data_IF_584901638090
#
_entry.id   IF_584901638090
#
_cell.length_a   1.000
_cell.length_b   1.000
_cell.length_c   1.000
_cell.angle_alpha   90.00
_cell.angle_beta   90.00
_cell.angle_gamma   90.00
#
_symmetry.space_group_name_H-M   'P 1'
#
loop_
_entity.id
_entity.type
_entity.pdbx_description
1 polymer ?
#
# COMPACT_ATOMS: atom_id res chain seq x y z
N UNK A 1 -34.14 -54.22 -3.63
CA UNK A 1 -33.32 -53.60 -4.27
C UNK A 1 -32.78 -52.13 -3.89
N UNK A 2 -32.14 -51.58 -3.37
CA UNK A 2 -31.97 -50.82 -2.82
C UNK A 2 -30.81 -50.02 -3.45
N UNK A 3 -31.00 -48.75 -3.81
CA UNK A 3 -29.57 -48.03 -5.18
C UNK A 3 -28.73 -46.91 -3.77
N UNK A 4 -27.80 -47.42 -3.51
CA UNK A 4 -27.01 -46.67 -2.66
C UNK A 4 -26.58 -45.64 -3.80
N UNK A 5 -26.98 -44.25 -3.87
CA UNK A 5 -25.96 -43.36 -4.81
C UNK A 5 -25.18 -42.17 -3.62
N UNK A 6 -23.86 -42.59 -3.98
CA UNK A 6 -22.95 -41.84 -3.33
C UNK A 6 -22.82 -41.30 -3.72
N UNK A 7 -22.99 -40.23 -3.03
CA UNK A 7 -22.49 -38.33 -3.28
C UNK A 7 -21.00 -38.89 -3.02
N UNK A 8 -20.23 -38.29 -4.02
CA UNK A 8 -18.33 -37.92 -4.13
C UNK A 8 -18.80 -36.50 -3.94
N UNK A 9 -18.31 -36.22 -2.61
CA UNK A 9 -17.75 -34.20 -2.63
C UNK A 9 -16.64 -33.91 -3.08
N UNK A 10 -16.57 -33.68 -3.93
CA UNK A 10 -15.20 -32.99 -4.51
C UNK A 10 -14.83 -32.07 -3.90
N UNK A 11 -13.99 -31.97 -2.92
CA UNK A 11 -13.47 -31.38 -2.30
C UNK A 11 -12.48 -30.56 -3.25
N UNK A 12 -12.85 -29.42 -4.25
CA UNK A 12 -11.89 -28.85 -4.51
C UNK A 12 -10.73 -27.83 -3.67
N UNK A 13 -9.67 -27.94 -3.51
CA UNK A 13 -8.94 -27.60 -2.35
C UNK A 13 -9.09 -26.54 -3.81
N UNK A 14 -8.97 -24.94 -3.26
CA UNK A 14 -8.26 -24.16 -4.32
C UNK A 14 -6.74 -24.23 -3.90
N UNK A 15 -5.53 -24.78 -4.15
CA UNK A 15 -4.71 -24.66 -4.01
C UNK A 15 -4.33 -22.82 -4.51
N UNK A 16 -4.37 -21.80 -3.06
CA UNK A 16 -3.19 -20.32 -3.63
C UNK A 16 -2.45 -20.51 -4.20
N UNK A 17 -2.28 -20.46 -5.52
CA UNK A 17 -1.12 -20.15 -5.68
C UNK A 17 -0.28 -19.21 -5.65
N UNK A 18 0.26 -19.18 -4.34
CA UNK A 18 0.65 -17.79 -3.59
C UNK A 18 1.71 -17.51 -4.59
N UNK A 19 2.33 -16.20 -4.91
CA UNK A 19 3.75 -16.42 -5.89
C UNK A 19 4.84 -16.43 -5.59
N UNK A 20 5.51 -17.56 -5.92
CA UNK A 20 7.51 -18.00 -5.47
C UNK A 20 7.99 -16.71 -5.60
N UNK A 21 7.95 -15.65 -4.56
CA UNK A 21 9.10 -15.08 -5.10
C UNK A 21 10.18 -15.37 -4.42
N UNK A 22 11.50 -14.88 -5.57
CA UNK A 22 12.97 -15.27 -4.31
C UNK A 22 12.81 -14.45 -3.12
N UNK A 23 13.84 -14.84 -2.35
CA UNK A 23 13.92 -14.46 -0.76
C UNK A 23 14.08 -12.72 -1.18
N UNK A 24 14.99 -12.41 -2.16
CA UNK A 24 15.62 -10.93 -2.39
C UNK A 24 14.56 -10.14 -2.90
N UNK A 25 13.25 -10.82 -3.74
CA UNK A 25 11.57 -10.39 -3.60
C UNK A 25 10.34 -9.95 -2.79
N UNK A 26 11.35 -10.23 -1.47
CA UNK A 26 10.05 -10.42 -0.02
C UNK A 26 10.96 -9.15 0.75
N UNK A 27 9.90 -8.31 0.98
CA UNK A 27 10.17 -7.55 2.28
C UNK A 27 11.63 -7.89 2.91
N UNK A 28 12.70 -7.20 3.36
CA UNK A 28 14.02 -7.73 4.62
C UNK A 28 14.29 -9.22 4.37
N UNK A 29 14.09 -9.22 3.05
CA UNK A 29 14.94 -11.04 2.30
C UNK A 29 13.69 -11.91 3.08
N UNK A 30 12.63 -11.45 3.31
CA UNK A 30 11.65 -12.74 3.68
C UNK A 30 11.94 -13.01 5.51
N UNK A 31 12.92 -12.20 6.30
CA UNK A 31 13.76 -12.68 7.41
C UNK A 31 14.87 -14.10 7.18
N UNK A 32 14.72 -14.17 6.06
CA UNK A 32 16.07 -15.12 5.98
C UNK A 32 16.86 -15.08 5.23
N UNK A 33 18.30 -15.66 5.34
CA UNK A 33 19.61 -15.30 4.68
C UNK A 33 19.68 -14.08 4.56
N UNK A 34 19.69 -13.29 5.08
CA UNK A 34 19.83 -11.58 4.91
C UNK A 34 21.15 -11.52 4.89
N UNK A 35 22.08 -10.87 3.97
CA UNK A 35 23.29 -11.21 3.96
C UNK A 35 24.41 -9.95 4.43
N UNK A 36 25.42 -10.98 5.58
CA UNK A 36 26.03 -9.59 6.28
C UNK A 36 26.55 -8.62 5.43
N UNK A 37 26.69 -7.27 5.50
CA UNK A 37 27.09 -6.23 5.11
C UNK A 37 28.05 -5.47 5.74
N UNK A 38 29.00 -4.66 5.77
CA UNK A 38 29.01 -3.41 7.03
C UNK A 38 28.65 -1.94 6.24
N UNK A 39 27.64 -1.30 7.52
CA UNK A 39 26.53 -0.63 7.55
C UNK A 39 27.50 0.59 6.77
N UNK A 40 26.43 1.21 6.00
CA UNK A 40 26.63 2.06 4.97
C UNK A 40 25.79 3.32 4.70
N UNK A 41 25.26 4.24 5.37
CA UNK A 41 23.94 5.27 5.35
C UNK A 41 24.15 5.46 3.93
N UNK A 42 25.28 6.04 3.58
CA UNK A 42 25.59 6.71 2.12
C UNK A 42 25.42 5.58 0.91
N UNK A 43 25.82 4.15 1.18
CA UNK A 43 25.11 3.19 -0.08
C UNK A 43 23.66 2.86 -0.04
N UNK A 44 22.83 2.92 1.66
CA UNK A 44 21.52 2.95 2.10
C UNK A 44 20.55 3.74 1.23
N UNK A 45 21.30 5.22 1.42
CA UNK A 45 20.77 6.22 0.33
C UNK A 45 20.61 6.09 -1.71
N UNK A 46 21.59 5.90 -1.44
CA UNK A 46 21.82 5.31 -3.23
C UNK A 46 21.53 3.93 -3.70
N UNK A 47 20.89 3.58 -2.58
CA UNK A 47 20.63 2.15 -3.19
C UNK A 47 18.62 2.34 -2.93
N UNK A 48 18.33 3.21 -2.10
CA UNK A 48 16.75 3.42 -1.77
C UNK A 48 16.64 4.85 -2.82
N UNK A 49 17.56 5.39 -3.47
CA UNK A 49 16.79 6.62 -4.48
C UNK A 49 17.00 5.71 -5.94
N UNK A 50 17.79 4.14 -5.83
CA UNK A 50 17.90 3.33 -7.10
C UNK A 50 16.36 2.46 -7.13
N UNK A 51 15.60 2.45 -5.98
CA UNK A 51 14.65 1.65 -5.65
C UNK A 51 12.95 2.62 -5.84
N UNK A 52 13.29 4.36 -5.75
CA UNK A 52 12.32 4.99 -6.28
C UNK A 52 12.27 4.95 -7.84
N UNK A 53 13.46 5.63 -8.55
CA UNK A 53 13.89 5.12 -9.74
C UNK A 53 12.84 4.04 -10.41
N UNK A 54 12.79 2.69 -10.04
CA UNK A 54 12.32 1.51 -10.56
C UNK A 54 11.32 1.45 -10.12
N UNK A 55 10.48 1.85 -9.16
CA UNK A 55 9.02 2.06 -8.73
C UNK A 55 8.19 2.67 -9.57
N UNK A 56 8.54 3.78 -9.84
CA UNK A 56 8.64 5.09 -10.51
C UNK A 56 8.23 4.63 -12.44
N UNK A 57 8.67 3.68 -12.46
CA UNK A 57 8.66 3.00 -13.93
C UNK A 57 7.80 1.42 -13.62
N UNK A 58 7.21 1.46 -12.84
CA UNK A 58 6.40 -0.35 -12.36
C UNK A 58 7.13 -1.31 -12.53
N UNK A 59 8.91 -1.49 -12.59
CA UNK A 59 9.44 -2.33 -12.33
C UNK A 59 9.36 -2.71 -10.62
N UNK A 60 8.62 -3.55 -9.93
CA UNK A 60 8.19 -3.52 -8.38
C UNK A 60 9.33 -4.70 -7.74
N UNK A 61 9.12 -5.69 -9.05
CA UNK A 61 10.86 -6.52 -8.89
C UNK A 61 12.09 -6.18 -8.31
N UNK A 62 12.54 -5.23 -9.29
CA UNK A 62 13.51 -4.77 -9.32
C UNK A 62 13.74 -3.59 -7.65
N UNK A 63 12.60 -2.62 -8.25
CA UNK A 63 12.55 -1.69 -6.46
C UNK A 63 12.51 -2.20 -5.39
N UNK A 64 11.85 -3.63 -5.32
CA UNK A 64 11.82 -4.58 -3.95
C UNK A 64 13.54 -4.82 -3.67
N UNK A 65 14.42 -5.58 -4.75
CA UNK A 65 15.60 -5.66 -4.88
C UNK A 65 16.32 -4.13 -4.06
N UNK A 66 16.40 -3.38 -4.66
CA UNK A 66 16.82 -2.12 -4.45
C UNK A 66 16.33 -1.41 -2.98
N UNK A 67 15.15 -1.45 -2.29
CA UNK A 67 14.90 -0.82 -1.19
C UNK A 67 15.44 -1.74 0.03
N UNK A 68 15.37 -3.63 -0.73
CA UNK A 68 15.94 -4.42 0.16
C UNK A 68 17.59 -4.27 0.90
N UNK A 69 18.08 -3.82 0.12
CA UNK A 69 19.87 -3.35 -0.53
C UNK A 69 19.59 -2.01 0.97
N UNK A 70 19.14 -1.41 0.75
CA UNK A 70 18.85 0.17 1.48
C UNK A 70 18.86 -0.04 2.97
N UNK A 71 17.87 -0.93 3.31
CA UNK A 71 17.59 -1.38 4.60
C UNK A 71 18.81 -2.79 4.57
N UNK A 72 19.61 -2.94 3.75
CA UNK A 72 20.37 -3.98 4.48
C UNK A 72 22.06 -3.25 4.60
N UNK A 73 22.21 -2.43 3.81
CA UNK A 73 23.20 -1.21 4.48
C UNK A 73 23.21 -0.26 5.74
N UNK A 74 21.80 -0.06 6.04
CA UNK A 74 21.09 0.79 7.07
C UNK A 74 19.70 0.63 7.42
N UNK A 75 19.35 -0.56 8.31
CA UNK A 75 18.13 -0.79 9.23
C UNK A 75 17.23 0.20 9.71
N UNK A 76 17.98 1.32 10.01
CA UNK A 76 17.12 2.79 10.27
C UNK A 76 16.75 3.87 9.54
N UNK A 77 17.30 3.39 7.90
CA UNK A 77 16.67 4.43 6.93
C UNK A 77 15.30 3.81 6.40
N UNK A 78 14.58 5.81 7.03
CA UNK A 78 12.95 5.29 7.29
C UNK A 78 12.53 4.86 5.41
N UNK A 79 13.51 5.19 4.25
CA UNK A 79 13.24 5.21 2.88
C UNK A 79 12.99 3.58 1.90
N UNK A 80 13.81 3.01 3.03
CA UNK A 80 14.05 1.36 2.90
C UNK A 80 12.07 0.98 3.32
N UNK A 81 12.28 1.07 4.36
CA UNK A 81 10.44 0.78 4.72
C UNK A 81 9.44 1.43 4.04
N UNK A 82 9.96 2.47 3.72
CA UNK A 82 8.67 3.19 2.92
C UNK A 82 8.40 2.80 1.23
N UNK A 83 10.05 2.56 0.55
CA UNK A 83 9.80 1.75 -0.60
C UNK A 83 9.09 0.39 -0.81
N UNK A 84 9.39 -0.41 0.83
CA UNK A 84 8.91 -1.73 0.70
C UNK A 84 7.51 -1.72 0.53
N UNK A 85 7.24 -0.71 1.91
CA UNK A 85 5.76 -0.77 1.81
C UNK A 85 4.33 -0.46 0.89
N UNK A 86 5.66 0.51 -0.19
CA UNK A 86 4.52 0.89 -1.52
C UNK A 86 4.59 -0.24 -2.41
N UNK A 87 5.78 -0.78 -2.37
CA UNK A 87 5.81 -2.36 -3.41
C UNK A 87 4.70 -3.30 -2.99
N UNK A 88 4.65 -3.82 -1.82
CA UNK A 88 3.50 -3.76 -1.22
C UNK A 88 2.19 -4.08 -1.55
N UNK A 89 2.37 -2.52 -1.35
CA UNK A 89 0.52 -2.01 -1.37
C UNK A 89 0.41 -1.96 -3.11
N UNK A 90 0.89 -1.76 -3.99
CA UNK A 90 1.45 -2.23 -5.55
C UNK A 90 0.66 -3.45 -6.11
N UNK A 91 1.35 -4.72 -4.93
CA UNK A 91 1.74 -5.93 -5.20
C UNK A 91 -0.21 -6.33 -4.84
N UNK A 92 -0.70 -6.12 -4.22
CA UNK A 92 -1.85 -6.34 -3.30
C UNK A 92 -2.96 -6.11 -4.61
N UNK A 93 -2.63 -5.42 -5.38
CA UNK A 93 -3.57 -4.39 -6.69
C UNK A 93 -3.92 -6.06 -7.74
N UNK A 94 -3.07 -6.93 -7.49
CA UNK A 94 -2.90 -8.01 -8.22
C UNK A 94 -2.99 -9.27 -7.57
N UNK A 95 -2.50 -10.07 -6.83
CA UNK A 95 -2.52 -10.61 -5.99
C UNK A 95 -2.72 -10.58 -4.24
N UNK A 96 -2.99 -11.84 -3.60
CA UNK A 96 -2.59 -11.74 -1.58
C UNK A 96 -3.24 -10.24 -1.48
N UNK A 97 -4.16 -9.43 -1.78
CA UNK A 97 -4.71 -8.54 -1.47
C UNK A 97 -4.77 -8.33 -0.34
N UNK A 98 -4.80 -8.90 0.73
CA UNK A 98 -5.26 -8.78 2.40
C UNK A 98 -3.84 -8.72 2.90
N UNK A 99 -3.13 -10.14 3.06
CA UNK A 99 -1.66 -10.21 2.96
C UNK A 99 -0.86 -8.96 2.61
N UNK A 100 -0.60 -8.51 1.49
CA UNK A 100 0.22 -7.34 0.97
C UNK A 100 -0.25 -6.33 1.53
N UNK A 101 -1.44 -5.95 1.56
CA UNK A 101 -2.00 -4.82 2.27
C UNK A 101 -1.58 -4.72 4.00
N UNK A 102 -1.41 -5.64 4.53
CA UNK A 102 -0.98 -5.64 5.80
C UNK A 102 0.12 -5.69 5.99
N UNK A 103 0.69 -6.37 5.09
CA UNK A 103 2.83 -6.27 4.72
C UNK A 103 3.10 -4.50 4.56
N UNK A 104 2.20 -4.05 3.69
CA UNK A 104 2.31 -2.64 3.14
C UNK A 104 2.44 -1.41 4.53
N UNK A 105 1.04 -2.26 5.76
CA UNK A 105 1.25 -1.17 6.61
C UNK A 105 1.96 -1.32 7.66
N UNK A 106 2.68 -2.85 7.81
CA UNK A 106 3.24 -2.83 8.92
C UNK A 106 4.71 -1.98 8.77
N UNK A 107 5.07 -2.16 7.03
CA UNK A 107 6.12 -1.53 6.60
C UNK A 107 5.97 -0.07 6.76
N UNK A 108 5.23 0.39 6.55
CA UNK A 108 4.85 1.98 6.14
C UNK A 108 4.84 2.30 7.94
N UNK A 109 4.15 1.59 8.45
CA UNK A 109 4.16 1.77 10.33
C UNK A 109 6.05 2.46 10.85
N UNK A 110 6.91 0.94 10.37
CA UNK A 110 8.24 1.22 10.58
C UNK A 110 8.44 2.61 10.27
N UNK A 111 8.40 3.12 8.71
CA UNK A 111 9.22 4.21 8.21
C UNK A 111 8.76 5.40 8.91
N UNK A 112 6.85 5.31 9.33
CA UNK A 112 6.48 6.70 10.00
C UNK A 112 7.01 6.93 11.62
N UNK A 113 7.15 5.75 12.42
CA UNK A 113 8.38 5.32 13.45
C UNK A 113 9.66 6.07 13.26
N UNK A 114 10.33 6.00 12.27
CA UNK A 114 11.57 6.76 11.87
C UNK A 114 11.51 8.32 11.66
N UNK A 115 10.62 8.59 10.51
CA UNK A 115 10.70 9.17 10.17
C UNK A 115 9.43 10.43 10.51
N UNK A 116 8.51 10.49 11.78
CA UNK A 116 7.12 10.44 12.29
C UNK A 116 6.67 12.48 11.85
N UNK A 117 7.97 13.17 11.05
CA UNK A 117 7.30 14.24 10.74
C UNK A 117 7.04 14.07 9.08
N UNK A 118 7.65 12.98 8.58
CA UNK A 118 7.41 13.33 7.05
C UNK A 118 5.75 12.66 6.87
N UNK A 119 4.91 13.85 6.32
CA UNK A 119 3.72 13.60 6.36
C UNK A 119 3.41 12.94 5.35
N UNK A 120 4.16 12.36 4.04
CA UNK A 120 4.18 12.02 2.63
C UNK A 120 4.30 10.10 3.37
N UNK A 121 4.78 10.22 4.15
CA UNK A 121 4.52 8.60 4.50
C UNK A 121 3.66 8.33 5.60
N UNK A 122 3.18 9.18 6.09
CA UNK A 122 1.63 9.56 6.65
C UNK A 122 0.81 9.08 6.07
N UNK A 123 0.65 9.88 4.86
CA UNK A 123 -0.46 10.32 3.63
C UNK A 123 -0.46 8.40 3.37
N UNK A 124 0.91 7.56 2.66
CA UNK A 124 0.69 6.75 2.02
C UNK A 124 0.07 5.47 3.55
N UNK A 125 0.40 5.24 4.36
CA UNK A 125 0.01 4.43 5.54
C UNK A 125 -1.53 4.86 5.42
N UNK A 126 -2.01 5.85 5.47
CA UNK A 126 -3.50 6.24 5.66
C UNK A 126 -4.08 5.25 4.32
N UNK A 127 -3.65 5.46 3.21
CA UNK A 127 -3.93 5.21 1.86
C UNK A 127 -3.83 3.64 2.15
N UNK A 128 -3.14 2.86 2.51
CA UNK A 128 -2.72 1.29 3.03
C UNK A 128 -3.52 1.29 4.03
N UNK A 129 -4.45 1.83 4.60
CA UNK A 129 -5.37 1.48 5.96
C UNK A 129 -6.77 1.51 4.91
N UNK A 130 -7.37 3.12 4.31
CA UNK A 130 -8.24 2.86 3.33
C UNK A 130 -8.24 1.84 2.27
N UNK A 131 -7.27 1.59 1.71
CA UNK A 131 -7.28 0.16 0.92
C UNK A 131 -7.88 -0.99 1.69
N UNK A 132 -7.06 -1.38 2.66
CA UNK A 132 -7.42 -2.41 3.57
C UNK A 132 -8.90 -2.65 3.87
N UNK A 133 -9.34 -1.50 4.43
CA UNK A 133 -10.74 -1.48 5.25
C UNK A 133 -11.86 -1.43 3.70
N UNK A 134 -11.75 -1.12 2.55
CA UNK A 134 -12.08 -1.16 1.09
C UNK A 134 -12.69 -2.86 1.25
N UNK A 135 -10.92 -3.47 1.04
CA UNK A 135 -10.94 -4.67 0.54
C UNK A 135 -11.70 -5.45 1.88
N UNK A 136 -11.87 -5.33 3.25
CA UNK A 136 -12.80 -6.02 4.05
C UNK A 136 -14.45 -5.51 3.75
N UNK A 137 -14.50 -4.52 3.61
CA UNK A 137 -15.65 -4.23 3.40
C UNK A 137 -16.56 -4.61 2.21
N UNK A 138 -15.53 -5.25 1.12
CA UNK A 138 -15.95 -5.51 -0.13
C UNK A 138 -16.11 -7.04 -0.18
N UNK A 139 -15.36 -7.88 1.06
CA UNK A 139 -15.78 -9.45 1.63
C UNK A 139 -16.63 -9.72 2.47
N UNK A 140 -17.59 -8.54 2.58
CA UNK A 140 -18.57 -9.06 3.98
C UNK A 140 -18.06 -8.53 5.28
N UNK A 141 -16.56 -8.11 5.31
CA UNK A 141 -16.58 -7.89 6.62
C UNK A 141 -16.67 -6.20 7.24
N UNK A 142 -15.86 -5.94 8.39
CA UNK A 142 -16.30 -4.57 9.02
C UNK A 142 -14.79 -3.54 8.64
N UNK A 143 -14.76 -3.13 7.72
CA UNK A 143 -13.77 -1.65 7.46
C UNK A 143 -13.55 -0.61 8.28
N UNK A 144 -14.20 -0.10 9.04
CA UNK A 144 -14.83 0.94 9.89
C UNK A 144 -13.27 1.19 10.64
N UNK A 145 -12.84 0.14 11.12
CA UNK A 145 -11.72 0.55 12.35
C UNK A 145 -10.27 1.23 11.27
N UNK A 146 -10.48 0.60 10.37
CA UNK A 146 -9.63 0.90 9.21
C UNK A 146 -9.71 2.23 8.37
N UNK A 147 -10.93 2.21 7.84
CA UNK A 147 -11.03 3.63 7.93
C UNK A 147 -11.38 4.91 8.76
N UNK A 148 -11.31 4.79 10.10
CA UNK A 148 -11.21 5.40 11.16
C UNK A 148 -9.76 5.79 11.03
N UNK A 149 -8.97 5.11 11.30
CA UNK A 149 -7.69 4.83 11.22
C UNK A 149 -6.85 5.61 9.94
N UNK A 150 -7.58 5.76 8.91
CA UNK A 150 -6.70 6.51 7.50
C UNK A 150 -7.36 7.29 7.65
N UNK A 151 -8.56 7.91 8.06
CA UNK A 151 -9.02 9.51 8.23
C UNK A 151 -8.01 10.08 9.21
N UNK A 152 -7.60 9.69 10.48
CA UNK A 152 -6.77 10.37 11.47
C UNK A 152 -5.60 10.45 10.88
N UNK A 153 -5.01 9.49 10.16
CA UNK A 153 -3.65 9.67 9.51
C UNK A 153 -3.59 10.88 7.97
N UNK A 154 -4.48 10.46 7.61
CA UNK A 154 -4.97 11.76 6.52
C UNK A 154 -4.56 13.65 7.10
N UNK A 155 -5.52 13.51 8.40
CA UNK A 155 -5.51 14.48 8.94
C UNK A 155 -4.23 14.82 9.20
N UNK A 156 -3.58 14.11 10.01
CA UNK A 156 -2.32 14.53 10.08
C UNK A 156 -1.04 15.05 8.41
N UNK A 157 -1.06 13.93 7.93
CA UNK A 157 -0.60 13.77 6.90
C UNK A 157 -1.10 15.15 6.12
N UNK A 158 -1.96 15.66 5.67
CA UNK A 158 -2.27 17.00 5.43
C UNK A 158 -1.68 18.06 6.02
N UNK A 159 -1.72 18.33 7.27
CA UNK A 159 -1.12 19.15 8.24
C UNK A 159 0.34 20.04 8.36
N UNK A 160 0.88 18.60 7.95
CA UNK A 160 1.79 18.48 7.63
C UNK A 160 2.69 18.63 6.20
N UNK A 161 2.17 18.25 5.24
CA UNK A 161 2.34 18.47 3.57
C UNK A 161 1.19 19.15 2.53
N UNK A 162 0.57 20.25 2.99
CA UNK A 162 -0.48 20.61 2.27
C UNK A 162 -0.52 20.65 1.15
N UNK A 163 0.98 21.02 0.61
CA UNK A 163 1.11 21.49 -0.88
C UNK A 163 1.90 19.79 -1.48
N UNK A 164 1.54 18.84 -0.79
CA UNK A 164 1.54 17.19 -1.51
C UNK A 164 0.42 16.36 -2.22
N UNK A 165 0.08 16.80 -3.65
CA UNK A 165 -0.87 16.42 -4.09
C UNK A 165 -1.23 15.14 -4.52
N UNK A 166 -0.86 13.64 -3.77
CA UNK A 166 -1.36 12.72 -3.55
C UNK A 166 -2.00 12.38 -2.73
N UNK A 167 -1.71 13.20 -1.15
CA UNK A 167 -2.43 13.30 -0.21
C UNK A 167 -3.95 13.46 -0.31
N UNK A 168 -4.93 14.94 -0.43
CA UNK A 168 -5.85 15.04 -0.87
C UNK A 168 -6.08 14.22 -1.88
N UNK A 169 -5.56 13.76 -2.92
CA UNK A 169 -6.09 12.61 -4.08
C UNK A 169 -6.69 11.19 -3.57
N UNK A 170 -5.65 10.72 -2.93
CA UNK A 170 -5.74 9.41 -1.67
C UNK A 170 -6.60 9.48 -0.72
N UNK A 171 -6.79 10.20 0.25
CA UNK A 171 -7.71 11.04 1.14
C UNK A 171 -9.32 10.81 0.36
N UNK A 172 -9.50 11.82 -0.88
CA UNK A 172 -10.46 11.43 -1.25
C UNK A 172 -11.47 10.09 -2.22
N UNK A 173 -10.06 9.29 -2.30
CA UNK A 173 -10.54 7.78 -2.42
C UNK A 173 -11.09 7.15 -0.70
N UNK A 174 -10.53 7.89 0.14
CA UNK A 174 -11.12 6.98 1.02
C UNK A 174 -12.73 7.50 1.58
N UNK A 175 -12.92 8.91 1.37
CA UNK A 175 -13.93 10.15 1.39
C UNK A 175 -15.37 8.69 0.41
N UNK A 176 -14.75 8.65 -1.21
CA UNK A 176 -15.47 7.99 -1.65
C UNK A 176 -15.78 6.41 -1.14
N UNK A 177 -14.70 5.53 -0.46
CA UNK A 177 -15.39 4.19 -0.21
C UNK A 177 -15.79 4.51 1.04
N UNK A 178 -16.36 5.66 2.07
CA UNK A 178 -17.23 5.40 3.04
C UNK A 178 -18.50 6.40 2.70
N UNK A 179 -18.69 6.64 1.24
CA UNK A 179 -20.19 7.27 0.86
C UNK A 179 -19.80 8.82 0.79
N UNK A 180 -18.97 9.50 1.43
CA UNK A 180 -18.83 10.90 1.45
C UNK A 180 -18.66 11.47 0.23
N UNK A 181 -19.26 11.29 -0.86
CA UNK A 181 -18.84 11.75 -1.87
C UNK A 181 -18.46 13.31 -2.96
N UNK A 182 -19.15 14.10 -1.83
CA UNK A 182 -19.07 15.54 -1.50
C UNK A 182 -17.89 15.90 -1.15
N UNK A 183 -17.20 15.50 0.15
CA UNK A 183 -16.38 15.44 0.60
C UNK A 183 -15.23 14.93 -0.24
N UNK A 184 -15.28 13.76 -0.93
CA UNK A 184 -14.09 13.48 -2.17
C UNK A 184 -13.83 14.68 -3.04
N UNK A 185 -15.45 14.32 -3.34
CA UNK A 185 -15.08 15.85 -5.21
C UNK A 185 -14.23 16.78 -4.52
N UNK A 186 -14.21 17.47 -3.35
CA UNK A 186 -13.84 18.90 -2.90
C UNK A 186 -12.39 18.50 -2.46
N UNK A 187 -11.86 17.45 -2.27
CA UNK A 187 -10.58 16.63 -1.87
C UNK A 187 -9.54 16.71 -3.18
N UNK A 188 -10.73 15.72 -4.36
CA UNK A 188 -9.93 15.58 -5.61
C UNK A 188 -9.93 16.67 -6.51
N UNK A 189 -10.75 18.19 -6.58
CA UNK A 189 -10.43 19.71 -6.70
C UNK A 189 -9.09 20.06 -6.12
N UNK A 190 -8.91 19.85 -4.91
CA UNK A 190 -7.64 20.58 -4.31
C UNK A 190 -6.29 19.75 -4.29
N UNK A 191 -6.32 18.21 -5.00
CA UNK A 191 -5.58 18.12 -5.37
C UNK A 191 -5.17 18.29 -6.82
N UNK A 192 -6.43 18.23 -7.78
CA UNK A 192 -6.37 18.64 -8.91
C UNK A 192 -5.16 20.04 -9.02
N UNK A 193 -5.89 21.06 -7.86
CA UNK A 193 -5.52 22.41 -8.40
C UNK A 193 -4.44 22.36 -7.70
N UNK A 194 -3.49 21.51 -7.21
CA UNK A 194 -1.51 20.88 -6.99
C UNK A 194 -1.36 20.50 -7.87
N UNK A 195 -1.65 20.31 -9.39
CA UNK A 195 -1.33 19.15 -10.04
C UNK A 195 -1.48 18.27 -10.41
N UNK A 196 -2.34 17.23 -9.37
CA UNK A 196 -2.69 15.73 -9.34
C UNK A 196 -3.66 15.77 -10.77
N UNK A 197 -3.19 14.95 -11.54
CA UNK A 197 -4.36 14.45 -12.57
C UNK A 197 -4.99 13.42 -12.30
N UNK A 198 -6.51 13.23 -12.27
CA UNK A 198 -7.11 11.77 -11.64
C UNK A 198 -7.30 10.95 -12.09
N UNK A 199 -7.06 9.84 -12.11
CA UNK A 199 -7.34 8.73 -12.62
C UNK A 199 -8.94 9.04 -13.56
N UNK A 200 -9.58 8.46 -14.62
CA UNK A 200 -10.49 9.12 -15.71
C UNK A 200 -11.37 8.03 -14.84
N UNK A 201 -11.34 6.59 -14.58
CA UNK A 201 -12.40 5.84 -13.87
C UNK A 201 -12.79 6.26 -12.61
N UNK A 202 -12.17 6.43 -11.67
CA UNK A 202 -12.13 7.09 -10.86
C UNK A 202 -13.20 8.09 -10.83
N UNK A 203 -12.61 8.93 -11.65
CA UNK A 203 -13.76 10.50 -12.04
C UNK A 203 -15.05 9.90 -12.16
N UNK A 204 -14.95 9.67 -13.19
CA UNK A 204 -16.31 9.47 -14.00
C UNK A 204 -17.44 8.28 -13.17
N UNK A 205 -16.83 7.37 -11.84
CA UNK A 205 -17.81 6.97 -10.72
C UNK A 205 -17.98 7.39 -9.98
N UNK A 206 -17.16 8.70 -9.25
CA UNK A 206 -17.66 9.73 -8.47
C UNK A 206 -18.43 10.78 -8.67
N UNK A 207 -18.61 11.19 -10.35
CA UNK A 207 -19.68 11.81 -11.29
C UNK A 207 -20.82 11.23 -10.74
N UNK A 208 -20.92 10.11 -11.28
CA UNK A 208 -22.26 9.15 -10.88
C UNK A 208 -22.98 8.61 -10.02
N UNK A 209 -21.81 8.98 -9.07
CA UNK A 209 -22.36 9.38 -7.17
C UNK A 209 -23.30 10.32 -6.94
N UNK A 210 -22.43 11.03 -7.68
CA UNK A 210 -23.09 12.54 -7.77
C UNK A 210 -24.14 13.29 -8.24
N UNK A 211 -24.76 12.50 -8.96
CA UNK A 211 -26.16 12.65 -9.84
C UNK A 211 -27.47 12.04 -8.94
#
# INVERSE_FOLDING_TARGET
MKFLVLFALFLTAALSLAADYETNEMPMYGGDHVPEVERSPANSKGAAELGWKYLYRGDLSTAMKRFNQAWMFDRTNPDAFWGLGIVMGRRAEKEDTERNLTESISLLTKAHELSPQNGKITGDLAFSYALLGNYLATKGGDGKEKYEKAEDLFTDAYKREPQYPPIPANWAVLKFYTGDYQASRKLLQEAQRLGYTPDPDFLKELNEKLE
#
